data_IF_058161957970
#
_entry.id   IF_058161957970
#
_cell.length_a   1.000
_cell.length_b   1.000
_cell.length_c   1.000
_cell.angle_alpha   90.00
_cell.angle_beta   90.00
_cell.angle_gamma   90.00
#
_symmetry.space_group_name_H-M   'P 1'
#
loop_
_entity.id
_entity.type
_entity.pdbx_description
1 polymer ?
#
# COMPACT_ATOMS: atom_id res chain seq x y z
N UNK A 1 24.60 45.67 -22.84
CA UNK A 1 25.76 45.79 -23.82
C UNK A 1 25.40 44.30 -24.51
N UNK A 2 25.99 44.53 -25.60
CA UNK A 2 25.61 43.20 -26.15
C UNK A 2 26.65 41.71 -26.25
N UNK A 3 25.89 40.50 -26.15
CA UNK A 3 26.62 39.40 -26.52
C UNK A 3 27.19 39.03 -28.37
N UNK A 4 27.49 37.84 -28.70
CA UNK A 4 28.24 37.01 -28.27
C UNK A 4 29.30 36.57 -29.24
N UNK A 5 30.24 35.36 -29.22
CA UNK A 5 30.81 34.31 -30.63
C UNK A 5 32.07 35.08 -30.68
N UNK A 6 32.93 34.34 -31.30
CA UNK A 6 33.20 33.38 -32.05
C UNK A 6 34.85 32.88 -32.78
N UNK A 7 35.40 31.77 -32.62
CA UNK A 7 36.63 31.27 -33.27
C UNK A 7 37.60 31.24 -33.33
N UNK A 8 38.71 30.39 -33.09
CA UNK A 8 39.39 30.09 -33.72
C UNK A 8 41.19 30.69 -33.93
N UNK A 9 42.35 30.05 -33.64
CA UNK A 9 43.64 29.55 -34.13
C UNK A 9 44.34 28.90 -33.69
N UNK A 10 44.68 28.08 -34.01
CA UNK A 10 45.56 26.91 -35.31
C UNK A 10 47.17 27.38 -34.75
N UNK A 11 47.80 25.98 -34.43
CA UNK A 11 49.20 25.64 -34.98
C UNK A 11 50.41 26.07 -33.66
N UNK A 12 51.13 25.25 -33.41
CA UNK A 12 51.99 24.21 -34.03
C UNK A 12 52.63 23.03 -33.67
N UNK A 13 52.77 21.80 -33.47
CA UNK A 13 53.69 21.07 -34.31
C UNK A 13 54.82 20.05 -33.01
N UNK A 14 54.46 18.99 -33.21
CA UNK A 14 55.32 18.03 -32.86
C UNK A 14 56.31 17.62 -32.37
N UNK A 15 56.52 17.07 -31.28
CA UNK A 15 57.97 16.29 -31.04
C UNK A 15 57.66 14.60 -31.15
N UNK A 16 58.31 13.85 -31.62
CA UNK A 16 57.72 12.08 -31.89
C UNK A 16 58.58 11.65 -30.65
N UNK A 17 57.96 10.42 -30.23
CA UNK A 17 59.17 9.17 -29.80
C UNK A 17 57.86 8.26 -29.95
N UNK A 18 58.05 6.96 -30.56
CA UNK A 18 57.51 5.68 -30.43
C UNK A 18 58.10 4.64 -28.98
N UNK A 19 56.94 4.04 -28.46
CA UNK A 19 57.53 2.55 -27.89
C UNK A 19 56.98 1.48 -28.47
N UNK A 20 56.73 0.31 -29.03
CA UNK A 20 56.41 -0.86 -29.00
C UNK A 20 55.36 -1.53 -28.25
N UNK A 21 54.47 -2.16 -29.51
CA UNK A 21 53.39 -2.89 -29.17
C UNK A 21 53.61 -3.90 -27.88
N UNK A 22 51.77 -3.99 -26.99
CA UNK A 22 51.53 -5.07 -26.54
C UNK A 22 50.21 -5.98 -27.07
N UNK A 23 50.17 -7.09 -27.22
CA UNK A 23 49.32 -7.83 -27.68
C UNK A 23 47.93 -7.84 -27.12
N UNK A 24 46.87 -7.98 -27.85
CA UNK A 24 45.87 -8.12 -27.51
C UNK A 24 45.27 -8.88 -26.02
N UNK A 25 44.39 -8.39 -25.74
CA UNK A 25 43.82 -9.42 -24.43
C UNK A 25 42.17 -8.42 -24.43
N UNK A 26 40.57 -8.97 -25.05
CA UNK A 26 39.54 -8.64 -24.87
C UNK A 26 39.07 -8.86 -23.63
N UNK A 27 39.34 -7.56 -22.46
CA UNK A 27 38.41 -7.94 -21.44
C UNK A 27 37.13 -8.11 -21.81
N UNK A 28 36.16 -8.60 -22.10
CA UNK A 28 35.24 -8.80 -21.82
C UNK A 28 34.51 -7.82 -20.47
N UNK A 29 33.74 -7.17 -20.81
CA UNK A 29 32.74 -6.42 -19.71
C UNK A 29 32.32 -7.55 -18.84
N UNK A 30 32.11 -7.71 -17.69
CA UNK A 30 31.15 -8.50 -16.94
C UNK A 30 29.49 -8.06 -17.21
N UNK A 31 29.07 -8.96 -17.86
CA UNK A 31 27.16 -8.52 -17.99
C UNK A 31 27.24 -9.04 -16.67
N UNK A 32 26.84 -8.39 -15.69
CA UNK A 32 26.48 -8.71 -14.65
C UNK A 32 24.90 -8.60 -14.64
N UNK A 33 24.44 -9.61 -15.37
CA UNK A 33 23.24 -10.53 -15.27
C UNK A 33 22.66 -10.43 -13.71
N UNK A 34 21.88 -8.90 -13.90
CA UNK A 34 20.76 -8.80 -12.49
C UNK A 34 19.98 -10.00 -12.82
N UNK A 35 20.34 -10.59 -11.57
CA UNK A 35 19.44 -11.60 -11.08
C UNK A 35 18.54 -10.99 -10.47
N UNK A 36 17.17 -10.96 -11.48
CA UNK A 36 15.74 -10.37 -11.13
C UNK A 36 15.43 -11.73 -10.02
N UNK A 37 15.55 -11.69 -8.76
CA UNK A 37 15.19 -12.79 -8.02
C UNK A 37 13.75 -12.47 -8.18
N UNK A 38 12.85 -13.62 -8.89
CA UNK A 38 11.68 -13.34 -8.98
C UNK A 38 11.08 -13.84 -7.53
N UNK A 39 10.26 -12.90 -6.92
CA UNK A 39 9.38 -13.04 -5.88
C UNK A 39 8.35 -14.37 -5.96
N UNK A 40 8.82 -15.60 -5.23
CA UNK A 40 7.73 -16.49 -4.96
C UNK A 40 6.53 -15.83 -5.27
N UNK A 41 5.55 -16.17 -6.35
CA UNK A 41 4.09 -16.09 -5.89
C UNK A 41 3.56 -16.49 -4.25
N UNK A 42 3.06 -15.66 -3.34
CA UNK A 42 2.70 -15.89 -1.58
C UNK A 42 1.71 -17.00 -1.96
N UNK A 43 1.76 -18.11 -1.16
CA UNK A 43 0.77 -18.89 -1.07
C UNK A 43 -0.25 -18.54 -0.69
N UNK A 44 -1.58 -19.09 -1.04
CA UNK A 44 -2.94 -18.51 -0.73
C UNK A 44 -3.26 -18.47 0.72
N UNK A 45 -2.67 -19.21 1.65
CA UNK A 45 -2.84 -18.88 2.59
C UNK A 45 -2.26 -17.28 3.51
N UNK A 46 -1.14 -17.09 2.96
CA UNK A 46 -0.27 -16.28 3.04
C UNK A 46 -1.28 -14.65 2.34
N UNK A 47 -1.78 -15.01 1.55
CA UNK A 47 -2.26 -13.95 0.86
C UNK A 47 -3.81 -13.78 2.25
N UNK A 48 -4.33 -14.64 2.03
CA UNK A 48 -5.35 -14.31 2.98
C UNK A 48 -5.47 -13.62 4.15
N UNK A 49 -3.88 -13.98 5.08
CA UNK A 49 -3.64 -13.36 5.95
C UNK A 49 -3.15 -11.77 5.97
N UNK A 50 -2.72 -11.56 4.89
CA UNK A 50 -2.50 -10.36 4.52
C UNK A 50 -3.95 -9.79 4.17
N UNK A 51 -4.79 -10.27 3.50
CA UNK A 51 -6.36 -9.71 3.57
C UNK A 51 -6.82 -9.77 4.93
N UNK A 52 -6.16 -10.36 5.60
CA UNK A 52 -7.50 -10.29 6.83
C UNK A 52 -6.45 -9.08 7.72
N UNK A 53 -5.00 -8.49 7.75
CA UNK A 53 -4.85 -7.89 8.69
C UNK A 53 -4.67 -6.72 7.34
N UNK A 54 -4.89 -6.08 6.37
CA UNK A 54 -5.74 -4.83 5.93
C UNK A 54 -6.99 -5.01 6.47
N UNK A 55 -8.02 -5.48 6.56
CA UNK A 55 -9.19 -5.63 6.73
C UNK A 55 -8.93 -5.15 8.30
N UNK A 56 -8.56 -5.37 9.26
CA UNK A 56 -8.46 -5.59 10.54
C UNK A 56 -7.66 -3.58 10.92
N UNK A 57 -6.80 -3.45 10.13
CA UNK A 57 -6.04 -2.02 10.04
C UNK A 57 -7.26 -0.88 9.75
N UNK A 58 -7.61 -1.37 8.78
CA UNK A 58 -9.35 -0.42 8.35
C UNK A 58 -10.22 -0.12 9.29
N UNK A 59 -10.54 -1.56 9.99
CA UNK A 59 -11.50 -1.42 11.21
C UNK A 59 -10.76 -0.67 12.36
N UNK A 60 -9.57 -0.92 12.90
CA UNK A 60 -9.13 -0.35 14.04
C UNK A 60 -9.09 1.29 13.53
N UNK A 61 -8.68 2.11 12.35
CA UNK A 61 -8.70 3.32 12.24
C UNK A 61 -10.19 3.83 12.14
N UNK A 62 -11.11 3.30 11.81
CA UNK A 62 -12.68 3.12 11.84
C UNK A 62 -13.07 3.77 13.15
N UNK A 63 -12.76 2.01 14.07
CA UNK A 63 -12.92 2.64 15.36
C UNK A 63 -12.47 3.84 16.29
N UNK A 64 -11.27 4.23 16.00
CA UNK A 64 -10.68 5.36 16.69
C UNK A 64 -11.22 6.74 16.58
N UNK A 65 -12.09 6.72 15.13
CA UNK A 65 -12.96 7.73 14.75
C UNK A 65 -13.80 8.32 15.89
N UNK A 66 -14.79 7.33 16.60
CA UNK A 66 -15.35 7.55 17.91
C UNK A 66 -14.94 8.47 19.17
N UNK A 67 -13.48 8.22 19.68
CA UNK A 67 -13.19 8.75 19.99
C UNK A 67 -12.24 10.44 19.42
N UNK A 68 -12.33 10.46 18.30
CA UNK A 68 -12.15 12.24 17.27
C UNK A 68 -13.20 12.83 17.77
N UNK A 69 -14.62 12.07 16.80
CA UNK A 69 -16.05 12.71 17.16
C UNK A 69 -16.46 12.98 19.04
N UNK A 70 -15.34 12.49 19.83
CA UNK A 70 -15.84 12.61 21.06
C UNK A 70 -15.53 14.04 21.55
N UNK A 71 -13.28 13.87 21.54
CA UNK A 71 -13.02 15.12 21.19
C UNK A 71 -13.75 16.51 20.65
N UNK A 72 -14.32 16.70 18.86
CA UNK A 72 -14.27 17.20 18.50
C UNK A 72 -15.99 17.97 19.23
N UNK A 73 -16.77 16.88 19.34
CA UNK A 73 -18.29 16.82 20.17
C UNK A 73 -17.51 18.17 21.23
N UNK A 74 -16.70 17.55 22.51
CA UNK A 74 -15.69 18.70 23.27
C UNK A 74 -15.75 19.89 22.95
N UNK A 75 -15.07 20.11 22.19
CA UNK A 75 -14.13 21.11 22.01
C UNK A 75 -15.19 22.22 20.60
N UNK A 76 -16.53 21.46 20.31
CA UNK A 76 -17.43 22.64 19.38
C UNK A 76 -16.54 22.63 17.74
N UNK A 77 -15.58 21.81 17.88
CA UNK A 77 -14.81 21.54 16.09
C UNK A 77 -15.83 20.88 15.30
N UNK A 78 -15.69 21.35 13.76
CA UNK A 78 -16.08 20.51 12.60
C UNK A 78 -15.69 18.99 12.50
N UNK A 79 -15.86 18.59 11.53
CA UNK A 79 -15.77 17.03 11.28
C UNK A 79 -14.76 17.40 10.13
N UNK A 80 -14.93 17.97 9.01
CA UNK A 80 -14.02 18.44 8.38
C UNK A 80 -12.60 19.15 9.30
N UNK A 81 -11.53 18.56 8.42
CA UNK A 81 -9.99 19.48 8.71
C UNK A 81 -9.19 19.48 7.45
N UNK A 82 -9.28 20.28 6.65
CA UNK A 82 -9.02 20.33 5.36
C UNK A 82 -7.75 20.16 5.18
N UNK A 83 -7.08 20.88 5.99
CA UNK A 83 -5.73 20.71 6.25
C UNK A 83 -4.63 19.74 7.14
N UNK A 84 -5.45 19.35 8.07
CA UNK A 84 -4.86 18.20 8.39
C UNK A 84 -5.09 17.28 7.15
N UNK A 85 -6.55 17.15 7.02
CA UNK A 85 -6.72 15.83 5.73
C UNK A 85 -5.45 16.05 4.73
N UNK A 86 -5.28 17.19 4.39
CA UNK A 86 -4.27 17.74 2.97
C UNK A 86 -3.17 17.25 3.03
N UNK A 87 -2.69 17.08 4.49
CA UNK A 87 -1.40 16.96 5.43
C UNK A 87 -1.40 15.66 5.09
N UNK A 88 -2.17 14.76 5.71
CA UNK A 88 -2.04 13.01 5.39
C UNK A 88 -1.91 12.60 4.23
N UNK A 89 -2.86 13.10 3.20
CA UNK A 89 -2.49 13.21 1.68
C UNK A 89 -1.33 13.20 0.93
N UNK A 90 -0.81 14.15 1.21
CA UNK A 90 0.70 14.69 1.20
C UNK A 90 1.81 13.58 1.42
N UNK A 91 1.58 13.45 2.90
CA UNK A 91 2.84 12.06 3.51
C UNK A 91 2.51 11.11 2.87
N UNK A 92 1.27 10.11 2.62
CA UNK A 92 0.45 8.99 2.21
C UNK A 92 1.64 9.57 0.24
N UNK A 93 1.51 10.22 -0.29
CA UNK A 93 2.21 10.07 -1.59
C UNK A 93 3.71 10.39 -1.56
N UNK A 94 3.58 10.73 -1.05
CA UNK A 94 5.60 10.85 -0.35
C UNK A 94 5.59 9.05 -0.70
N UNK A 95 5.15 8.75 1.13
CA UNK A 95 4.96 7.64 1.29
C UNK A 95 5.34 6.18 0.05
N UNK A 96 4.46 7.05 -0.39
CA UNK A 96 3.70 5.88 -1.70
C UNK A 96 4.91 5.43 -2.92
N UNK A 97 5.33 6.92 -3.29
CA UNK A 97 6.33 7.16 -4.05
C UNK A 97 8.06 5.83 -3.65
N UNK A 98 8.03 6.80 -2.11
CA UNK A 98 9.20 5.64 -1.56
C UNK A 98 8.94 4.06 -1.33
N UNK A 99 7.98 3.77 -1.37
CA UNK A 99 7.29 2.23 -1.96
C UNK A 99 7.54 1.46 -3.40
N UNK A 100 7.39 2.15 -4.43
CA UNK A 100 7.33 2.18 -5.77
C UNK A 100 6.14 1.07 -5.79
N UNK A 101 4.67 2.24 -4.98
CA UNK A 101 3.20 1.88 -5.28
C UNK A 101 2.84 3.36 -6.17
N UNK A 102 1.73 3.17 -6.70
CA UNK A 102 1.34 4.56 -7.67
C UNK A 102 0.48 5.23 -6.77
N UNK A 103 1.28 6.68 -6.51
CA UNK A 103 1.27 7.70 -5.48
C UNK A 103 -0.18 7.97 -5.49
N UNK A 104 -1.28 8.38 -6.97
CA UNK A 104 -2.31 8.55 -7.04
C UNK A 104 -3.51 7.50 -6.89
N UNK A 105 -2.98 6.46 -6.90
CA UNK A 105 -3.84 5.62 -6.36
C UNK A 105 -4.10 5.34 -4.62
N UNK A 106 -2.79 5.34 -3.82
CA UNK A 106 -2.52 5.36 -2.81
C UNK A 106 -3.25 6.72 -1.74
N UNK A 107 -3.52 7.96 -2.32
CA UNK A 107 -4.00 9.12 -1.91
C UNK A 107 -5.46 8.60 -2.63
N UNK A 108 -6.17 8.36 -3.63
CA UNK A 108 -7.18 7.68 -3.69
C UNK A 108 -7.74 7.15 -2.33
N UNK A 109 -7.04 5.39 -2.43
CA UNK A 109 -7.10 4.89 -1.38
C UNK A 109 -7.31 5.60 0.33
N UNK A 110 -6.77 6.68 0.71
CA UNK A 110 -6.84 7.44 2.05
C UNK A 110 -8.29 8.88 1.77
N UNK A 111 -7.75 9.19 0.58
CA UNK A 111 -9.02 10.22 0.75
C UNK A 111 -10.47 9.01 0.92
N UNK A 112 -10.53 8.01 0.55
CA UNK A 112 -11.47 6.79 0.61
C UNK A 112 -12.15 6.59 2.22
N UNK A 113 -10.75 6.72 2.75
CA UNK A 113 -10.41 6.32 4.61
C UNK A 113 -10.71 7.00 5.05
N UNK A 114 -10.94 8.89 4.86
CA UNK A 114 -10.89 9.69 5.18
C UNK A 114 -12.81 9.69 5.54
N UNK A 115 -13.10 9.85 4.40
CA UNK A 115 -15.16 9.65 3.86
C UNK A 115 -15.71 8.91 4.69
N UNK A 116 -14.56 8.04 4.87
CA UNK A 116 -15.88 6.16 5.30
C UNK A 116 -15.43 6.45 7.27
N UNK A 117 -14.54 7.27 7.85
CA UNK A 117 -14.11 7.72 9.23
C UNK A 117 -15.13 9.11 9.28
N UNK A 118 -15.39 10.02 8.44
CA UNK A 118 -16.32 11.05 8.70
C UNK A 118 -17.56 10.81 8.76
N UNK A 119 -17.98 9.64 7.92
CA UNK A 119 -19.25 8.66 8.21
C UNK A 119 -19.59 8.37 9.74
N UNK A 120 -18.81 7.70 10.41
CA UNK A 120 -18.44 7.39 11.88
C UNK A 120 -19.18 8.32 12.63
N UNK A 121 -18.03 9.83 12.48
CA UNK A 121 -18.26 11.40 12.92
C UNK A 121 -19.88 11.52 13.08
N UNK A 122 -20.37 11.59 11.99
CA UNK A 122 -21.63 12.20 10.92
C UNK A 122 -22.79 11.58 12.46
N UNK A 123 -22.61 10.22 12.27
CA UNK A 123 -23.49 9.16 12.87
C UNK A 123 -23.74 9.58 14.51
N UNK A 124 -22.52 9.78 15.44
CA UNK A 124 -22.26 10.11 16.16
C UNK A 124 -22.76 11.54 16.63
N UNK A 125 -22.42 12.20 15.72
CA UNK A 125 -22.80 13.82 16.48
C UNK A 125 -24.41 14.40 16.07
N UNK A 126 -25.14 13.06 15.07
CA UNK A 126 -26.31 12.85 15.20
C UNK A 126 -27.05 12.46 16.30
N UNK A 127 -26.86 11.48 16.72
CA UNK A 127 -26.90 10.62 17.95
C UNK A 127 -26.79 11.28 18.64
N UNK A 128 -26.10 12.05 19.50
CA UNK A 128 -25.42 12.78 20.60
C UNK A 128 -26.23 14.18 20.43
N UNK A 129 -27.01 14.69 19.49
CA UNK A 129 -27.04 15.85 19.37
C UNK A 129 -28.77 15.82 19.85
N UNK A 130 -29.46 14.61 19.08
CA UNK A 130 -31.14 13.77 19.50
C UNK A 130 -30.74 13.58 20.68
N UNK A 131 -29.79 12.94 21.90
CA UNK A 131 -29.95 12.59 22.78
C UNK A 131 -29.43 13.77 23.88
N UNK A 132 -29.37 14.75 23.19
CA UNK A 132 -28.77 16.06 24.18
C UNK A 132 -27.50 15.90 24.73
N UNK A 133 -26.70 15.07 24.65
CA UNK A 133 -25.35 14.97 24.85
C UNK A 133 -24.40 16.53 25.09
N UNK A 134 -24.07 17.14 26.40
CA UNK A 134 -23.51 18.16 26.64
C UNK A 134 -21.66 17.68 26.46
N UNK A 135 -21.13 16.97 27.32
CA UNK A 135 -19.79 16.74 26.80
C UNK A 135 -19.10 14.84 26.89
N UNK A 136 -18.70 14.65 26.89
CA UNK A 136 -17.50 13.10 27.35
C UNK A 136 -16.58 13.54 28.15
N UNK A 137 -16.37 12.30 28.93
CA UNK A 137 -15.37 12.75 30.31
C UNK A 137 -14.35 11.80 29.76
N UNK A 138 -13.17 11.72 30.15
CA UNK A 138 -11.73 10.97 29.88
C UNK A 138 -11.47 10.53 28.40
N UNK A 139 -11.82 11.92 27.21
CA UNK A 139 -11.72 11.56 25.77
C UNK A 139 -10.45 12.03 25.49
N UNK A 140 -9.14 11.16 24.76
CA UNK A 140 -8.18 11.49 24.64
C UNK A 140 -7.47 12.75 23.85
N UNK A 141 -6.82 13.18 23.99
CA UNK A 141 -6.18 14.34 23.33
C UNK A 141 -6.28 14.02 21.87
N UNK A 142 -6.73 14.51 20.72
CA UNK A 142 -6.69 14.46 19.46
C UNK A 142 -5.12 14.98 18.93
N UNK A 143 -4.45 16.09 19.06
CA UNK A 143 -3.26 16.13 18.42
C UNK A 143 -2.09 15.10 19.31
N UNK A 144 -1.89 14.61 20.44
CA UNK A 144 -1.10 14.05 21.44
C UNK A 144 -1.26 12.66 21.46
N UNK A 145 -2.33 11.93 21.10
CA UNK A 145 -2.85 10.56 21.29
C UNK A 145 -3.42 10.08 19.47
N UNK A 146 -4.64 10.66 19.66
CA UNK A 146 -5.44 10.30 18.56
C UNK A 146 -4.94 10.09 17.26
N UNK A 147 -4.07 11.53 16.70
CA UNK A 147 -3.53 11.49 15.08
C UNK A 147 -2.44 10.65 15.31
N UNK A 148 -1.26 10.60 16.41
CA UNK A 148 -0.33 9.98 16.12
C UNK A 148 -0.60 8.44 16.30
N UNK A 149 -1.62 7.61 16.60
CA UNK A 149 -2.28 6.40 16.36
C UNK A 149 -2.86 6.38 15.09
N UNK A 150 -3.66 6.94 14.92
CA UNK A 150 -4.02 6.88 13.09
C UNK A 150 -2.82 6.84 11.91
N UNK A 151 -1.94 7.63 12.43
CA UNK A 151 -0.34 7.61 11.71
C UNK A 151 0.18 6.45 11.58
N UNK A 152 0.53 6.19 12.81
CA UNK A 152 0.96 4.62 12.47
C UNK A 152 -0.21 3.50 12.09
N UNK A 153 -1.59 3.85 11.92
CA UNK A 153 -2.05 2.82 10.88
C UNK A 153 -1.85 2.90 9.60
N UNK A 154 -2.07 4.02 9.67
CA UNK A 154 -1.59 4.66 7.98
C UNK A 154 -0.44 4.35 7.37
N UNK A 155 0.80 4.17 8.34
CA UNK A 155 2.60 3.25 7.57
C UNK A 155 1.58 2.46 7.61
N UNK A 156 1.12 1.23 8.81
CA UNK A 156 1.24 -0.16 8.60
C UNK A 156 0.30 -0.39 7.50
N UNK A 157 -0.73 0.61 7.48
CA UNK A 157 -1.98 -0.29 6.13
C UNK A 157 -1.39 -0.02 4.50
N UNK A 158 0.00 0.96 4.77
CA UNK A 158 0.44 1.23 3.46
C UNK A 158 1.39 0.42 3.48
N UNK A 159 2.29 -0.34 3.83
CA UNK A 159 3.05 -1.52 3.84
C UNK A 159 2.29 -2.99 3.84
N UNK A 160 0.89 -2.69 4.52
CA UNK A 160 0.12 -4.34 4.23
C UNK A 160 -0.28 -4.25 2.65
N UNK A 161 -0.68 -2.81 2.29
CA UNK A 161 -0.79 -2.63 0.49
C UNK A 161 0.08 -2.47 -0.46
N UNK A 162 1.14 -2.46 -0.31
CA UNK A 162 2.69 -3.03 -0.77
C UNK A 162 2.54 -4.09 -1.12
N UNK A 163 2.39 -5.09 -0.32
CA UNK A 163 2.28 -6.42 -0.31
C UNK A 163 1.31 -7.17 -0.95
N UNK A 164 0.12 -6.61 -1.05
CA UNK A 164 -0.75 -6.96 -1.56
C UNK A 164 -0.96 -6.00 -3.11
N UNK A 165 -0.50 -5.32 -3.63
CA UNK A 165 -0.28 -4.70 -4.99
C UNK A 165 0.33 -5.83 -6.07
N UNK A 166 0.73 -6.62 -5.78
CA UNK A 166 0.97 -7.51 -6.94
C UNK A 166 -0.32 -8.43 -7.17
N UNK A 167 -1.39 -8.63 -6.56
CA UNK A 167 -2.75 -9.79 -6.22
C UNK A 167 -3.58 -8.72 -6.32
N UNK A 168 -3.89 -7.03 -6.52
CA UNK A 168 -5.02 -6.42 -5.97
C UNK A 168 -6.09 -5.93 -6.77
N UNK A 169 -5.57 -6.37 -8.31
CA UNK A 169 -6.56 -6.30 -9.33
C UNK A 169 -6.93 -7.43 -9.59
N UNK A 170 -6.51 -8.90 -8.70
CA UNK A 170 -7.05 -9.74 -9.43
C UNK A 170 -8.47 -10.15 -8.94
N UNK A 171 -9.18 -10.60 -9.53
CA UNK A 171 -11.15 -10.98 -9.25
C UNK A 171 -11.07 -11.76 -8.04
N UNK A 172 -10.42 -13.09 -7.93
CA UNK A 172 -10.18 -13.72 -7.02
C UNK A 172 -9.90 -12.93 -5.36
N UNK A 173 -9.09 -12.09 -5.48
CA UNK A 173 -8.73 -11.11 -4.53
C UNK A 173 -9.58 -10.06 -3.87
N UNK A 174 -9.99 -9.79 -4.89
CA UNK A 174 -11.32 -8.80 -4.26
C UNK A 174 -12.37 -9.50 -4.02
N UNK A 175 -12.84 -10.44 -4.48
CA UNK A 175 -13.85 -11.28 -4.22
C UNK A 175 -13.77 -11.96 -2.61
N UNK A 176 -12.30 -12.04 -2.08
CA UNK A 176 -11.71 -12.64 -1.16
C UNK A 176 -11.96 -11.49 -0.36
N UNK A 177 -11.55 -10.18 -0.38
CA UNK A 177 -11.71 -9.38 0.43
C UNK A 177 -13.39 -8.78 0.56
N UNK A 178 -14.17 -8.90 -0.43
CA UNK A 178 -15.40 -8.33 0.01
C UNK A 178 -16.10 -9.52 0.94
N UNK A 179 -15.85 -10.86 0.91
CA UNK A 179 -16.58 -12.02 1.39
C UNK A 179 -15.93 -11.91 2.74
N UNK A 180 -14.61 -11.24 3.40
CA UNK A 180 -13.41 -11.38 4.14
C UNK A 180 -14.14 -10.09 5.04
N UNK A 181 -14.67 -8.95 4.71
CA UNK A 181 -15.20 -7.78 4.98
C UNK A 181 -15.73 -8.15 6.14
N UNK A 182 -17.46 -9.05 5.44
CA UNK A 182 -18.35 -8.93 6.23
C UNK A 182 -17.98 -9.63 7.82
N UNK A 183 -17.10 -9.94 8.10
CA UNK A 183 -16.94 -10.78 8.96
C UNK A 183 -15.61 -9.65 10.22
N UNK A 184 -14.87 -9.23 9.21
CA UNK A 184 -13.65 -8.44 10.18
C UNK A 184 -13.65 -7.47 9.97
N UNK A 185 -14.41 -6.41 9.07
CA UNK A 185 -14.95 -5.51 9.19
C UNK A 185 -15.99 -4.80 9.26
N UNK A 186 -16.28 -4.99 11.02
CA UNK A 186 -17.26 -4.86 11.98
C UNK A 186 -17.31 -3.72 13.16
N UNK A 187 -17.76 -3.17 13.86
CA UNK A 187 -18.23 -2.25 15.03
C UNK A 187 -18.67 -1.76 14.95
N UNK A 188 -19.20 -0.62 16.45
CA UNK A 188 -20.01 0.22 16.46
C UNK A 188 -20.21 1.02 14.77
N UNK A 189 -20.86 1.75 14.43
CA UNK A 189 -20.94 2.53 13.10
C UNK A 189 -20.67 1.89 11.90
N UNK A 190 -20.09 0.55 12.08
CA UNK A 190 -19.75 -0.01 10.64
C UNK A 190 -20.60 -0.84 10.14
N UNK A 191 -21.40 0.31 9.51
CA UNK A 191 -23.07 -0.39 8.82
C UNK A 191 -21.91 -0.97 7.25
N UNK A 192 -23.31 -1.31 6.42
CA UNK A 192 -23.03 -1.62 4.91
C UNK A 192 -22.46 -0.58 4.20
N UNK A 193 -23.11 0.60 4.43
CA UNK A 193 -22.52 2.03 3.58
C UNK A 193 -21.11 2.29 3.73
N UNK A 194 -20.48 2.13 5.45
CA UNK A 194 -19.13 2.27 5.80
C UNK A 194 -18.24 1.63 5.43
N UNK A 195 -18.89 -0.10 5.33
CA UNK A 195 -17.68 -0.55 4.90
C UNK A 195 -17.69 -0.67 2.95
N UNK A 196 -18.83 -0.23 2.14
CA UNK A 196 -18.44 0.05 1.29
C UNK A 196 -17.37 1.40 0.25
N UNK A 197 -17.85 2.19 1.55
CA UNK A 197 -16.85 3.64 1.18
C UNK A 197 -15.36 3.24 1.29
N UNK A 198 -15.05 2.68 2.58
CA UNK A 198 -13.98 2.26 3.11
C UNK A 198 -13.21 0.94 1.69
N UNK A 199 -13.59 0.50 1.51
CA UNK A 199 -13.39 -0.52 0.41
C UNK A 199 -13.09 -0.27 -1.30
N UNK A 200 -13.86 0.94 -1.38
CA UNK A 200 -14.48 1.26 -2.84
C UNK A 200 -12.90 1.38 -3.71
N UNK A 201 -11.68 1.63 -2.99
CA UNK A 201 -10.52 1.74 -4.54
C UNK A 201 -10.00 0.29 -4.24
N UNK A 202 -10.42 -0.56 -3.26
CA UNK A 202 -9.91 -1.66 -3.53
C UNK A 202 -10.75 -2.67 -4.67
N UNK A 203 -12.00 -2.48 -4.85
CA UNK A 203 -12.85 -2.98 -5.79
C UNK A 203 -12.66 -2.33 -6.81
N UNK A 204 -12.29 -1.26 -7.12
CA UNK A 204 -12.41 -0.29 -8.48
C UNK A 204 -10.67 -0.66 -9.18
N UNK A 205 -10.09 -1.53 -8.32
CA UNK A 205 -8.55 -0.96 -8.88
C UNK A 205 -8.18 -1.76 -10.14
N UNK A 206 -7.51 -0.93 -11.13
CA UNK A 206 -7.07 -1.28 -12.13
C UNK A 206 -5.68 -1.24 -12.40
N UNK A 207 -5.05 -2.00 -12.03
CA UNK A 207 -3.46 -2.17 -12.39
C UNK A 207 -3.21 -2.72 -13.56
N UNK A 208 -1.97 -2.08 -14.18
CA UNK A 208 -1.43 -2.37 -15.18
C UNK A 208 -1.33 -3.66 -15.48
N UNK A 209 -1.97 -4.04 -16.90
CA UNK A 209 -2.26 -5.60 -17.16
C UNK A 209 -1.56 -7.02 -17.03
N UNK A 210 -0.50 -6.58 -16.86
CA UNK A 210 0.64 -7.34 -16.92
C UNK A 210 1.10 -8.05 -15.80
N UNK A 211 0.27 -8.49 -15.32
CA UNK A 211 -0.36 -9.48 -13.85
C UNK A 211 -0.75 -11.00 -14.25
N UNK A 212 -0.15 -11.91 -14.18
CA UNK A 212 -0.77 -13.30 -14.05
C UNK A 212 -1.75 -13.44 -12.69
N UNK A 213 -2.89 -13.50 -12.90
CA UNK A 213 -3.46 -13.76 -12.08
C UNK A 213 -3.53 -15.26 -11.89
N UNK A 214 -2.95 -16.52 -12.36
CA UNK A 214 -3.38 -17.74 -12.43
C UNK A 214 -2.68 -18.27 -11.02
N UNK A 215 -2.91 -19.16 -10.33
CA UNK A 215 -2.51 -19.96 -9.44
C UNK A 215 -0.94 -20.73 -10.40
N UNK A 216 0.11 -20.18 -9.75
CA UNK A 216 1.30 -21.19 -10.53
C UNK A 216 1.14 -22.50 -9.47
N UNK A 217 0.68 -23.38 -10.27
CA UNK A 217 0.55 -24.94 -10.00
C UNK A 217 2.13 -25.55 -10.39
N UNK A 218 3.15 -25.47 -9.29
CA UNK A 218 4.25 -25.81 -9.26
C UNK A 218 4.05 -27.57 -9.28
N UNK A 219 3.65 -27.70 -10.28
CA UNK A 219 3.94 -29.74 -10.46
C UNK A 219 4.97 -30.25 -10.23
N UNK A 220 6.27 -29.33 -10.26
CA UNK A 220 7.44 -30.43 -10.45
C UNK A 220 7.54 -31.09 -9.13
N UNK A 221 7.03 -31.29 -8.13
CA UNK A 221 6.70 -32.70 -6.85
C UNK A 221 5.93 -33.64 -6.88
N UNK A 222 5.49 -33.73 -7.44
CA UNK A 222 4.63 -35.07 -7.91
C UNK A 222 5.47 -35.73 -9.00
N UNK A 223 6.74 -36.30 -8.65
CA UNK A 223 7.64 -37.50 -9.44
C UNK A 223 8.33 -38.29 -8.42
N UNK A 224 7.26 -39.52 -8.40
CA UNK A 224 7.79 -41.20 -8.39
C UNK A 224 8.02 -40.83 -6.70
N UNK A 225 6.83 -41.55 -5.66
CA UNK A 225 7.15 -42.55 -4.85
C UNK A 225 7.27 -44.33 -5.87
N UNK A 226 8.00 -44.52 -5.23
CA UNK A 226 8.21 -46.39 -5.58
C UNK A 226 6.96 -47.36 -4.91
N UNK A 227 6.61 -47.65 -6.30
CA UNK A 227 5.45 -48.98 -5.72
C UNK A 227 5.90 -50.15 -4.43
N UNK A 228 5.70 -50.11 -3.89
CA UNK A 228 6.08 -51.04 -2.95
C UNK A 228 5.04 -52.00 -3.65
N UNK A 229 5.41 -53.03 -4.18
CA UNK A 229 4.83 -54.20 -4.27
C UNK A 229 5.51 -55.59 -3.17
N UNK A 230 4.43 -55.35 -2.18
CA UNK A 230 3.79 -56.39 -1.27
C UNK A 230 3.45 -57.52 -1.94
N UNK A 231 4.46 -58.59 -2.44
CA UNK A 231 4.59 -59.77 -2.56
C UNK A 231 4.66 -60.86 -1.23
N UNK A 232 2.72 -61.41 -1.53
CA UNK A 232 2.81 -62.04 -0.26
C UNK A 232 1.88 -63.36 -1.35
N UNK A 233 2.77 -64.61 -1.47
CA UNK A 233 1.81 -65.50 -1.71
C UNK A 233 3.36 -67.06 -1.06
N UNK A 234 2.24 -67.70 -0.79
CA UNK A 234 2.97 -68.69 0.11
C UNK A 234 3.41 -68.69 1.29
#
# INVERSE_FOLDING_TARGET
MLQPGLLFLLSSALLLSPVDGVLADALATPLIHQVENPVAPLGEREQALLIDRLLDLIQQRLMIQHQVARWKWNQQKPIEDPKREEALLNQVGQQATLKQIDPQWAIAFFRWQIQAGKLIQIADFQTWQHQQIGSFANVPDLNQTLRPQLDQLNLELLQTLVQLTPILACPATQKLIAERSRSILRGEGIDATVRRVALAPLMTVQLPASRDCSPRFNTRKLQAAPAIHSRFEQ
#
